data_IF_088548046356
#
_entry.id   IF_088548046356
#
_cell.length_a   1.000
_cell.length_b   1.000
_cell.length_c   1.000
_cell.angle_alpha   90.00
_cell.angle_beta   90.00
_cell.angle_gamma   90.00
#
_symmetry.space_group_name_H-M   'P 1'
#
loop_
_entity.id
_entity.type
_entity.pdbx_description
1 polymer ?
#
# COMPACT_ATOMS: atom_id res chain seq x y z
N UNK A 1 -11.80 7.56 8.37
CA UNK A 1 -11.37 6.51 8.08
C UNK A 1 -12.14 5.01 9.33
N UNK A 2 -12.95 4.84 8.95
CA UNK A 2 -14.05 4.09 9.91
C UNK A 2 -15.04 2.76 8.79
N UNK A 3 -15.47 3.81 7.62
CA UNK A 3 -15.93 2.98 6.31
C UNK A 3 -16.40 1.55 6.36
N UNK A 4 -15.00 1.36 5.92
CA UNK A 4 -14.31 0.09 5.40
C UNK A 4 -14.37 -1.05 6.47
N UNK A 5 -13.35 -0.53 7.29
CA UNK A 5 -14.02 -0.95 8.53
C UNK A 5 -15.04 -1.77 8.97
N UNK A 6 -15.85 -0.77 9.59
CA UNK A 6 -17.60 -1.00 9.88
C UNK A 6 -18.29 -1.86 8.53
N UNK A 7 -17.84 -1.75 7.56
CA UNK A 7 -18.48 -2.45 6.53
C UNK A 7 -17.86 -4.14 6.46
N UNK A 8 -16.65 -4.42 6.45
CA UNK A 8 -16.05 -5.59 7.02
C UNK A 8 -16.68 -6.07 8.28
N UNK A 9 -16.88 -5.28 9.43
CA UNK A 9 -17.40 -6.46 10.36
C UNK A 9 -18.91 -6.74 10.61
N UNK A 10 -19.38 -5.79 10.02
CA UNK A 10 -20.98 -5.99 9.60
C UNK A 10 -20.90 -7.87 8.67
N UNK A 11 -19.96 -7.71 7.50
CA UNK A 11 -19.79 -8.74 6.78
C UNK A 11 -19.53 -9.93 7.70
N UNK A 12 -18.52 -9.86 8.71
CA UNK A 12 -17.88 -10.53 9.40
C UNK A 12 -18.75 -11.30 10.40
N UNK A 13 -19.72 -10.46 10.73
CA UNK A 13 -20.72 -10.68 12.14
C UNK A 13 -22.36 -11.50 10.94
N UNK A 14 -22.21 -11.31 9.96
CA UNK A 14 -23.25 -12.01 9.22
C UNK A 14 -22.35 -13.15 8.60
N UNK A 15 -21.53 -13.49 8.63
CA UNK A 15 -20.83 -15.32 8.21
C UNK A 15 -20.49 -15.36 9.64
N UNK A 16 -21.28 -15.22 10.76
CA UNK A 16 -20.80 -16.30 11.91
C UNK A 16 -19.39 -16.21 12.62
N UNK A 17 -18.53 -15.23 12.57
CA UNK A 17 -16.68 -14.82 13.09
C UNK A 17 -17.31 -14.50 14.58
N UNK A 18 -16.77 -14.68 15.44
CA UNK A 18 -16.11 -14.05 16.56
C UNK A 18 -16.06 -13.02 16.98
N UNK A 19 -16.22 -12.11 18.06
CA UNK A 19 -16.10 -10.65 18.07
C UNK A 19 -14.51 -9.90 18.50
N UNK A 20 -13.54 -11.08 18.88
CA UNK A 20 -11.97 -10.65 18.50
C UNK A 20 -11.90 -10.80 17.63
N UNK A 21 -11.65 -11.34 16.54
CA UNK A 21 -11.71 -11.79 14.89
C UNK A 21 -12.38 -10.44 14.07
N UNK A 22 -13.78 -10.19 14.49
CA UNK A 22 -14.01 -9.12 14.00
C UNK A 22 -13.21 -7.84 14.08
N UNK A 23 -13.01 -7.49 15.59
CA UNK A 23 -12.31 -6.27 16.37
C UNK A 23 -11.01 -6.13 15.85
N UNK A 24 -10.36 -7.55 15.37
CA UNK A 24 -8.67 -7.80 14.88
C UNK A 24 -8.80 -6.99 13.11
N UNK A 25 -9.69 -7.76 12.47
CA UNK A 25 -9.81 -7.12 11.13
C UNK A 25 -10.36 -5.69 11.28
N UNK A 26 -11.29 -5.54 11.68
CA UNK A 26 -11.68 -3.89 11.59
C UNK A 26 -10.37 -3.13 11.89
N UNK A 27 -9.46 -3.05 13.03
CA UNK A 27 -8.73 -2.88 13.52
C UNK A 27 -7.66 -1.96 12.32
N UNK A 28 -7.31 -3.83 11.75
CA UNK A 28 -6.66 -3.91 10.68
C UNK A 28 -6.71 -2.83 9.56
N UNK A 29 -8.20 -2.53 9.02
CA UNK A 29 -8.65 -2.68 7.76
C UNK A 29 -8.64 -0.46 7.82
N UNK A 30 -9.06 -0.23 9.15
CA UNK A 30 -9.52 0.85 9.41
C UNK A 30 -7.99 1.87 9.11
N UNK A 31 -6.97 1.40 8.48
CA UNK A 31 -5.56 2.00 8.41
C UNK A 31 -5.04 2.90 9.21
N UNK A 32 -5.83 2.80 10.87
CA UNK A 32 -5.24 3.72 11.94
C UNK A 32 -3.63 3.52 12.74
N UNK A 33 -3.11 4.07 12.85
CA UNK A 33 -1.93 3.76 13.60
C UNK A 33 -0.59 2.26 13.04
N UNK A 34 -0.67 3.40 11.79
CA UNK A 34 0.34 2.58 10.41
C UNK A 34 1.38 2.65 11.42
N UNK A 35 2.25 1.21 10.93
CA UNK A 35 3.41 0.76 12.21
C UNK A 35 3.31 0.72 13.58
N UNK A 36 1.99 0.72 14.33
CA UNK A 36 1.96 0.04 15.80
C UNK A 36 1.28 -0.90 15.69
N UNK A 37 0.37 -1.20 14.71
CA UNK A 37 -0.26 -2.63 14.31
C UNK A 37 0.07 -3.39 13.37
N UNK A 38 0.90 -4.71 13.40
CA UNK A 38 1.31 -5.65 12.63
C UNK A 38 0.86 -6.23 11.33
N UNK A 39 -1.06 -6.05 11.64
CA UNK A 39 -1.91 -6.25 10.37
C UNK A 39 -2.23 -4.92 9.53
N UNK A 40 -2.34 -4.04 10.57
CA UNK A 40 -2.56 -2.60 9.65
C UNK A 40 -1.23 -2.60 8.94
N UNK A 41 0.31 -2.91 9.23
CA UNK A 41 1.19 -2.86 8.59
C UNK A 41 1.30 -3.77 7.42
N UNK A 42 0.50 -4.79 7.81
CA UNK A 42 0.68 -5.91 6.47
C UNK A 42 -0.40 -5.47 5.45
N UNK A 43 -1.92 -4.79 5.88
CA UNK A 43 -2.22 -4.69 4.85
C UNK A 43 -1.87 -3.66 3.79
N UNK A 44 -1.04 -2.76 4.05
CA UNK A 44 -0.36 -1.19 3.71
C UNK A 44 0.63 -1.76 2.99
N UNK A 45 1.00 -2.85 3.05
CA UNK A 45 2.23 -3.43 3.09
C UNK A 45 1.80 -4.22 1.10
N UNK A 46 0.98 -5.33 1.76
CA UNK A 46 0.27 -5.55 0.18
C UNK A 46 -0.17 -4.14 -0.37
N UNK A 47 -1.37 -3.64 -0.19
CA UNK A 47 -1.94 -2.61 -0.89
C UNK A 47 -0.88 -1.55 -1.43
N UNK A 48 0.30 -1.44 -1.27
CA UNK A 48 1.61 -0.63 -1.97
C UNK A 48 2.40 -1.46 -2.77
N UNK A 49 2.14 -2.65 -2.85
CA UNK A 49 2.74 -3.57 -3.45
C UNK A 49 2.27 -4.18 -4.79
N UNK A 50 0.53 -4.47 -4.17
CA UNK A 50 -0.07 -4.44 -5.60
C UNK A 50 -0.64 -3.00 -6.43
N UNK A 51 -0.33 -1.71 -5.86
CA UNK A 51 0.07 -0.50 -6.42
C UNK A 51 0.80 -0.02 -7.24
N UNK A 52 2.06 -0.70 -7.01
CA UNK A 52 3.16 -0.36 -7.90
C UNK A 52 2.81 -1.50 -8.86
N UNK A 53 2.65 -2.87 -8.62
CA UNK A 53 3.10 -3.41 -10.01
C UNK A 53 1.59 -3.85 -11.11
N UNK A 54 0.10 -3.57 -10.43
CA UNK A 54 -0.76 -3.61 -11.28
C UNK A 54 -1.78 -2.38 -11.14
N UNK A 55 -1.19 -1.51 -10.99
CA UNK A 55 -1.98 0.13 -11.05
C UNK A 55 -1.01 1.27 -11.14
N UNK A 56 0.00 1.12 -10.99
CA UNK A 56 0.99 2.62 -11.04
C UNK A 56 0.72 3.01 -12.64
N UNK A 57 0.88 2.18 -13.63
CA UNK A 57 1.18 2.27 -14.88
C UNK A 57 -0.26 3.05 -15.62
N UNK A 58 -1.21 2.70 -15.01
CA UNK A 58 -2.49 3.05 -15.94
C UNK A 58 -2.84 4.29 -14.55
N UNK A 59 -2.62 4.43 -13.44
CA UNK A 59 -2.53 5.43 -13.01
C UNK A 59 -1.64 6.82 -13.30
N UNK A 60 -0.58 6.86 -14.06
CA UNK A 60 0.78 7.33 -14.80
C UNK A 60 0.01 7.98 -15.87
N UNK A 61 -0.80 7.04 -17.18
CA UNK A 61 -1.54 7.16 -18.50
C UNK A 61 -2.69 8.15 -17.53
N UNK A 62 -3.11 8.02 -16.87
CA UNK A 62 -4.49 9.15 -16.50
C UNK A 62 -4.07 10.57 -16.11
N UNK A 63 -2.83 10.45 -15.89
CA UNK A 63 -2.58 11.99 -15.22
C UNK A 63 -1.08 12.03 -15.74
N UNK A 64 -1.42 12.90 -17.34
CA UNK A 64 -0.14 13.23 -18.17
C UNK A 64 0.47 14.51 -17.64
N UNK A 65 -0.25 15.18 -16.84
CA UNK A 65 -0.42 16.23 -16.18
C UNK A 65 1.11 16.12 -15.12
N UNK A 66 1.30 15.37 -14.44
CA UNK A 66 2.32 15.30 -13.35
C UNK A 66 3.63 14.87 -13.90
N UNK A 67 4.56 16.19 -13.08
CA UNK A 67 5.73 16.15 -13.84
C UNK A 67 6.73 15.19 -13.26
N UNK A 68 7.23 14.93 -13.25
CA UNK A 68 8.75 14.34 -12.91
C UNK A 68 8.66 14.25 -10.94
N UNK A 69 8.79 15.90 -10.88
CA UNK A 69 8.78 15.86 -9.38
C UNK A 69 7.58 15.40 -8.68
N UNK A 70 6.64 15.70 -8.82
CA UNK A 70 5.31 15.37 -8.26
C UNK A 70 5.18 13.60 -8.01
N UNK A 71 5.70 12.53 -9.30
CA UNK A 71 5.59 11.48 -9.95
C UNK A 71 7.02 10.51 -8.48
N UNK A 72 7.94 11.00 -8.28
CA UNK A 72 8.68 10.80 -7.56
C UNK A 72 8.28 11.35 -5.65
N UNK A 73 7.52 12.39 -5.56
CA UNK A 73 6.53 12.22 -4.43
C UNK A 73 5.76 10.87 -3.92
N UNK A 74 4.81 11.13 -5.05
CA UNK A 74 4.04 9.54 -4.95
C UNK A 74 4.38 8.87 -4.58
N UNK A 75 5.80 8.29 -5.74
CA UNK A 75 6.24 6.98 -5.28
C UNK A 75 6.79 7.45 -3.99
N UNK A 76 7.72 8.27 -3.36
CA UNK A 76 8.29 8.25 -1.47
C UNK A 76 6.92 7.94 -0.60
N UNK A 77 5.72 8.43 -1.40
CA UNK A 77 4.80 8.75 -0.36
C UNK A 77 4.26 7.00 -0.28
N UNK A 78 4.27 6.16 -1.27
CA UNK A 78 3.97 4.88 -1.38
C UNK A 78 5.21 3.90 -0.77
N UNK A 79 6.57 4.10 -0.97
CA UNK A 79 7.35 3.67 -0.35
C UNK A 79 7.39 3.53 0.60
N UNK A 80 7.42 4.75 1.48
CA UNK A 80 7.51 5.68 3.03
C UNK A 80 6.73 4.47 4.11
N UNK A 81 5.56 4.20 3.63
CA UNK A 81 4.12 3.45 4.18
C UNK A 81 4.67 2.01 4.27
N UNK A 82 5.68 1.14 3.03
CA UNK A 82 5.77 -0.26 3.65
C UNK A 82 7.35 -0.20 4.84
N UNK A 83 6.55 -1.69 4.91
CA UNK A 83 7.82 -2.10 5.88
C UNK A 83 8.61 -2.06 4.98
N UNK A 84 10.32 -2.15 5.86
CA UNK A 84 11.10 -2.67 5.07
C UNK A 84 10.99 -3.76 4.56
N UNK A 85 10.26 -5.01 5.17
CA UNK A 85 10.18 -6.77 4.48
C UNK A 85 9.87 -6.33 3.34
N UNK A 86 8.73 -5.54 2.96
CA UNK A 86 7.93 -5.20 1.74
C UNK A 86 8.76 -4.11 0.69
N UNK A 87 9.59 -3.60 1.30
CA UNK A 87 10.71 -2.86 0.29
C UNK A 87 11.89 -3.56 -0.52
N UNK A 88 11.95 -4.58 0.19
CA UNK A 88 13.25 -5.77 0.10
C UNK A 88 12.52 -6.60 -0.91
N UNK A 89 11.08 -7.01 -0.42
CA UNK A 89 10.13 -8.29 -1.34
C UNK A 89 10.23 -7.36 -2.56
N UNK A 90 10.33 -6.24 -2.95
CA UNK A 90 10.11 -5.51 -4.16
C UNK A 90 11.36 -5.30 -4.93
N UNK A 91 12.01 -5.00 -4.39
CA UNK A 91 13.38 -4.32 -4.71
C UNK A 91 14.42 -5.88 -5.26
N UNK A 92 13.48 -7.23 -4.52
CA UNK A 92 14.60 -8.26 -5.03
C UNK A 92 13.60 -9.10 -6.17
N UNK A 93 12.88 -7.86 -6.64
CA UNK A 93 12.38 -8.57 -8.41
C UNK A 93 10.59 -9.82 -7.97
N UNK A 94 10.33 -9.37 -7.08
CA UNK A 94 9.33 -10.43 -6.65
C UNK A 94 8.12 -9.87 -7.09
N UNK A 95 7.73 -8.81 -7.40
CA UNK A 95 6.89 -7.91 -8.07
C UNK A 95 7.37 -7.43 -9.35
N UNK A 96 6.06 -7.52 -10.66
CA UNK A 96 6.74 -6.64 -12.11
C UNK A 96 6.71 -5.37 -11.41
N UNK A 97 7.64 -4.68 -11.92
CA UNK A 97 7.23 -3.01 -11.97
C UNK A 97 7.18 -2.78 -13.17
N UNK A 98 6.50 -1.46 -13.25
CA UNK A 98 6.07 -0.89 -14.43
C UNK A 98 7.39 -0.22 -15.22
N UNK A 99 7.89 -0.76 -16.73
CA UNK A 99 8.74 -0.34 -17.45
C UNK A 99 9.18 1.09 -17.57
N UNK A 100 8.29 1.84 -17.90
CA UNK A 100 8.26 2.92 -18.26
C UNK A 100 8.61 4.21 -17.03
N UNK A 101 8.77 3.30 -15.38
CA UNK A 101 8.55 4.43 -14.61
C UNK A 101 9.58 3.77 -13.67
N UNK A 102 10.34 2.58 -13.84
CA UNK A 102 11.42 1.90 -13.08
C UNK A 102 12.50 3.49 -12.93
N UNK A 103 12.85 4.16 -13.90
CA UNK A 103 13.69 4.96 -14.06
C UNK A 103 13.42 5.93 -12.67
N UNK A 104 12.29 6.24 -12.39
CA UNK A 104 11.24 7.41 -11.27
C UNK A 104 11.66 6.77 -10.06
N UNK A 105 10.94 4.91 -10.37
CA UNK A 105 11.36 4.68 -8.96
C UNK A 105 12.43 4.30 -8.41
N UNK A 106 13.51 4.09 -8.81
CA UNK A 106 15.21 3.99 -8.67
C UNK A 106 15.52 5.00 -8.22
N UNK A 107 15.12 6.47 -8.98
CA UNK A 107 15.38 7.73 -8.29
C UNK A 107 14.65 8.02 -6.82
N UNK A 108 13.54 7.83 -6.93
CA UNK A 108 12.63 8.02 -5.32
C UNK A 108 13.17 7.20 -4.24
N UNK A 109 13.42 6.05 -4.43
CA UNK A 109 14.52 5.29 -3.45
C UNK A 109 15.96 5.18 -3.30
N UNK A 110 16.43 5.26 -3.99
CA UNK A 110 17.77 5.53 -3.45
C UNK A 110 18.01 6.95 -2.44
N UNK A 111 17.35 7.93 -2.49
CA UNK A 111 17.17 9.15 -1.57
C UNK A 111 16.67 9.16 -1.00
N UNK A 112 16.30 7.64 0.05
CA UNK A 112 15.03 7.73 1.04
C UNK A 112 16.34 6.96 2.24
N UNK A 113 16.35 7.84 3.40
CA UNK A 113 17.42 7.61 4.38
C UNK A 113 16.80 6.39 5.43
#
# INVERSE_FOLDING_TARGET
YGFHAERVGALMEQAGYDAESIERVKRAVSKKSLRDNPDTQLVEDIAALVFIEHYMQDFADKHPEYDEAKWIDIIRRTWRKMSPRAQEFALAGNIRLPEPLVPLIQKAVAETP
#
